data_IF_609768439208
#
_entry.id   IF_609768439208
#
_cell.length_a   1.000
_cell.length_b   1.000
_cell.length_c   1.000
_cell.angle_alpha   90.00
_cell.angle_beta   90.00
_cell.angle_gamma   90.00
#
_symmetry.space_group_name_H-M   'P 1'
#
loop_
_entity.id
_entity.type
_entity.pdbx_description
1 polymer ?
#
# COMPACT_ATOMS: atom_id res chain seq x y z
N UNK A 1 -20.92 6.54 -16.48
CA UNK A 1 -20.04 7.20 -15.72
C UNK A 1 -18.64 6.30 -15.10
N UNK A 2 -17.58 6.66 -16.21
CA UNK A 2 -16.64 6.05 -16.06
C UNK A 2 -15.78 6.54 -14.74
N UNK A 3 -15.76 6.08 -13.45
CA UNK A 3 -15.22 6.10 -12.27
C UNK A 3 -13.55 5.67 -12.06
N UNK A 4 -12.72 6.69 -12.89
CA UNK A 4 -11.16 6.76 -13.04
C UNK A 4 -10.56 5.97 -11.79
N UNK A 5 -10.96 4.47 -11.56
CA UNK A 5 -10.23 4.01 -10.96
C UNK A 5 -9.17 3.92 -11.20
N UNK A 6 -8.49 4.12 -10.00
CA UNK A 6 -6.87 3.85 -10.24
C UNK A 6 -6.32 2.32 -10.33
N UNK A 7 -5.33 1.73 -11.24
CA UNK A 7 -5.09 0.19 -10.99
C UNK A 7 -4.61 -0.16 -9.94
N UNK A 8 -5.07 -1.58 -9.21
CA UNK A 8 -4.80 -2.19 -8.15
C UNK A 8 -3.77 -2.74 -7.80
N UNK A 9 -2.38 -2.52 -7.31
CA UNK A 9 -1.07 -3.56 -6.87
C UNK A 9 -1.59 -3.95 -5.87
N UNK A 10 -1.51 -5.04 -5.76
CA UNK A 10 -1.31 -5.71 -4.40
C UNK A 10 0.47 -6.05 -4.10
N UNK A 11 0.45 -6.01 -3.25
CA UNK A 11 2.04 -5.96 -2.70
C UNK A 11 1.95 -7.03 -1.19
N UNK A 12 2.88 -8.17 -1.51
CA UNK A 12 3.34 -9.20 -0.60
C UNK A 12 4.59 -8.70 0.36
N UNK A 13 3.91 -9.00 1.17
CA UNK A 13 5.42 -9.17 2.62
C UNK A 13 5.23 -7.12 2.38
N UNK A 14 4.23 -6.77 2.85
CA UNK A 14 4.04 -5.13 2.53
C UNK A 14 5.09 -4.34 3.67
N UNK A 15 5.60 -4.99 4.94
CA UNK A 15 6.50 -4.15 5.66
C UNK A 15 7.82 -4.89 5.87
N UNK A 16 8.30 -6.01 4.80
CA UNK A 16 9.94 -6.18 4.17
C UNK A 16 10.38 -5.22 4.00
N UNK A 17 11.83 -5.26 3.97
CA UNK A 17 12.41 -4.01 3.31
C UNK A 17 11.92 -3.95 2.08
N UNK A 18 12.40 -5.08 1.04
CA UNK A 18 11.52 -4.67 -0.58
C UNK A 18 10.11 -4.26 -0.20
N UNK A 19 9.20 -5.02 0.20
CA UNK A 19 7.63 -5.00 0.09
C UNK A 19 7.35 -3.38 0.74
N UNK A 20 7.89 -2.89 1.62
CA UNK A 20 7.95 -1.60 2.29
C UNK A 20 8.17 -0.32 0.97
N UNK A 21 9.57 -0.29 0.56
CA UNK A 21 9.93 0.50 -0.26
C UNK A 21 9.28 0.32 -1.61
N UNK A 22 8.94 -0.55 -2.22
CA UNK A 22 8.02 -0.89 -3.46
C UNK A 22 6.34 0.00 -2.87
N UNK A 23 6.09 -0.41 -1.94
CA UNK A 23 4.24 0.24 -1.10
C UNK A 23 4.85 1.73 -1.20
N UNK A 24 5.42 2.22 -0.44
CA UNK A 24 5.95 3.86 -0.32
C UNK A 24 6.29 4.55 -1.46
N UNK A 25 7.10 3.68 -2.17
CA UNK A 25 7.05 4.43 -3.83
C UNK A 25 5.98 4.51 -4.58
N UNK A 26 5.11 3.22 -4.79
CA UNK A 26 3.58 3.21 -5.31
C UNK A 26 2.28 4.68 -4.68
N UNK A 27 2.64 3.99 -3.35
CA UNK A 27 1.65 5.26 -2.76
C UNK A 27 2.11 6.82 -2.94
N UNK A 28 3.90 7.14 -3.24
CA UNK A 28 4.13 8.39 -3.94
C UNK A 28 3.94 8.47 -4.90
N UNK A 29 4.08 7.87 -5.93
CA UNK A 29 3.22 8.14 -7.34
C UNK A 29 2.09 8.83 -7.22
N UNK A 30 1.14 8.22 -6.68
CA UNK A 30 -0.40 8.57 -6.40
C UNK A 30 -1.17 7.73 -7.93
N UNK A 31 -0.26 7.04 -8.53
CA UNK A 31 -1.03 6.51 -9.72
C UNK A 31 -1.79 5.34 -9.71
N UNK A 32 -1.43 4.77 -8.53
CA UNK A 32 -2.21 3.88 -8.06
C UNK A 32 -3.20 3.42 -6.75
N UNK A 33 -4.19 2.18 -6.62
CA UNK A 33 -4.71 2.54 -5.43
C UNK A 33 -4.19 0.85 -4.99
N UNK A 34 -3.28 1.26 -3.87
CA UNK A 34 -2.38 -0.07 -2.83
C UNK A 34 -2.67 -1.04 -1.97
N UNK A 35 -2.88 -1.73 -2.22
CA UNK A 35 -3.10 -3.35 -1.24
C UNK A 35 -2.15 -3.79 -0.67
N UNK A 36 -1.48 -3.31 0.09
CA UNK A 36 -0.86 -3.70 1.46
C UNK A 36 -0.66 -4.98 2.31
N UNK A 37 -0.89 -6.17 1.78
CA UNK A 37 -0.87 -7.72 2.64
C UNK A 37 0.05 -7.87 3.78
N UNK A 38 -0.26 -7.34 5.00
CA UNK A 38 0.11 -7.89 6.57
C UNK A 38 -0.49 -8.71 7.33
N UNK A 39 0.02 -9.81 8.12
CA UNK A 39 -0.88 -10.47 9.14
C UNK A 39 -1.40 -9.97 10.29
N UNK A 40 -0.14 -8.32 10.45
CA UNK A 40 0.03 -7.39 11.59
C UNK A 40 -0.44 -5.92 11.31
N UNK A 41 -1.93 -5.91 11.00
CA UNK A 41 -2.97 -4.97 10.63
C UNK A 41 -2.56 -3.68 11.85
N UNK A 42 -2.51 -4.35 12.74
CA UNK A 42 -1.95 -2.74 13.96
C UNK A 42 -0.64 -2.76 14.43
N UNK A 43 0.10 -3.26 13.64
CA UNK A 43 1.54 -3.21 14.01
C UNK A 43 1.70 -1.68 13.37
N UNK A 44 2.63 -1.02 13.85
CA UNK A 44 3.06 0.45 13.64
C UNK A 44 3.71 1.11 12.25
N UNK A 45 4.46 -0.19 11.84
CA UNK A 45 4.58 -0.28 10.51
C UNK A 45 3.41 -0.17 9.54
N UNK A 46 2.82 -0.76 9.57
CA UNK A 46 1.45 -1.27 8.94
C UNK A 46 0.16 -0.21 9.16
N UNK A 47 -0.01 0.87 10.51
CA UNK A 47 -0.56 1.97 10.41
C UNK A 47 -0.13 2.91 9.79
N UNK A 48 1.29 2.99 9.84
CA UNK A 48 2.39 4.40 8.94
C UNK A 48 1.71 3.92 7.60
N UNK A 49 1.51 2.89 6.54
CA UNK A 49 1.03 2.48 5.44
C UNK A 49 -0.45 2.77 5.54
N UNK A 50 -1.06 2.75 6.15
CA UNK A 50 -2.30 3.29 6.50
C UNK A 50 -2.70 4.78 5.79
N UNK A 51 -1.86 5.66 7.04
CA UNK A 51 -1.62 6.93 7.20
C UNK A 51 -1.47 7.07 5.93
N UNK A 52 -0.34 6.88 5.15
CA UNK A 52 -0.02 7.29 3.78
C UNK A 52 -1.31 6.92 2.58
N UNK A 53 -2.22 6.28 2.72
CA UNK A 53 -2.91 5.55 2.03
C UNK A 53 -3.17 4.45 1.23
N UNK A 54 -2.54 3.23 1.89
CA UNK A 54 -2.31 2.18 1.28
C UNK A 54 -3.86 1.33 2.59
N UNK A 55 -4.39 0.52 1.55
CA UNK A 55 -5.38 -0.62 1.76
C UNK A 55 -4.96 -1.81 2.67
N UNK A 56 -5.15 -2.16 3.84
CA UNK A 56 -4.43 -3.16 4.87
C UNK A 56 -5.44 -4.55 5.08
#
# INVERSE_FOLDING_TARGET
>A
MSIDQKPTIVVAGSLSKQGRSVTESLLGSGRYHVRALTSRTDSPAALKLAEQGAEL
#
